data_IF_884684218010
#
_entry.id   IF_884684218010
#
_cell.length_a   1.000
_cell.length_b   1.000
_cell.length_c   1.000
_cell.angle_alpha   90.00
_cell.angle_beta   90.00
_cell.angle_gamma   90.00
#
_symmetry.space_group_name_H-M   'P 1'
#
loop_
_entity.id
_entity.type
_entity.pdbx_description
1 polymer ?
#
# COMPACT_ATOMS: atom_id res chain seq x y z
N UNK A 1 1.65 33.37 13.42
CA UNK A 1 1.30 32.34 13.72
C UNK A 1 1.10 31.58 13.01
N UNK A 2 1.83 30.82 12.67
CA UNK A 2 1.67 29.18 11.88
C UNK A 2 1.13 28.68 12.79
N UNK A 3 -0.45 28.36 12.01
CA UNK A 3 -1.94 27.56 13.09
C UNK A 3 -1.45 25.94 13.57
N UNK A 4 -1.96 25.81 14.64
CA UNK A 4 -1.53 23.98 14.42
C UNK A 4 -2.39 23.26 13.52
N UNK A 5 -3.54 24.20 12.67
CA UNK A 5 -4.27 23.25 11.67
C UNK A 5 -3.00 22.90 10.29
N UNK A 6 -2.20 24.09 10.15
CA UNK A 6 -1.24 23.72 9.18
C UNK A 6 -0.35 22.56 9.44
N UNK A 7 0.57 22.52 10.75
CA UNK A 7 1.37 21.66 10.81
C UNK A 7 -0.14 19.78 11.32
N UNK A 8 -0.95 19.89 11.20
CA UNK A 8 -2.31 19.04 11.52
C UNK A 8 -2.43 18.50 10.14
N UNK A 9 -2.34 19.24 9.12
CA UNK A 9 -2.75 18.82 7.90
C UNK A 9 -1.63 18.91 7.16
N UNK A 10 -0.09 19.16 7.12
CA UNK A 10 0.94 18.53 6.53
C UNK A 10 0.94 16.84 7.13
N UNK A 11 1.04 17.05 8.32
CA UNK A 11 1.50 15.46 9.03
C UNK A 11 0.32 14.67 8.28
N UNK A 12 -1.09 15.02 8.14
CA UNK A 12 -1.72 13.93 7.62
C UNK A 12 -1.87 13.74 6.36
N UNK A 13 -1.29 14.94 5.44
CA UNK A 13 -1.22 14.48 3.88
C UNK A 13 0.02 13.89 3.88
N UNK A 14 1.08 14.18 4.80
CA UNK A 14 2.56 12.85 4.69
C UNK A 14 1.68 11.41 5.05
N UNK A 15 1.03 11.08 6.24
CA UNK A 15 0.85 10.05 6.45
C UNK A 15 -0.04 9.51 5.30
N UNK A 16 -1.02 10.14 4.34
CA UNK A 16 -1.59 9.61 2.83
C UNK A 16 -0.78 9.39 1.81
N UNK A 17 0.47 9.96 1.80
CA UNK A 17 1.32 10.01 0.71
C UNK A 17 2.40 8.73 1.08
N UNK A 18 2.69 8.45 2.32
CA UNK A 18 3.39 6.91 3.10
C UNK A 18 2.33 5.95 2.62
N UNK A 19 0.74 5.77 3.09
CA UNK A 19 0.19 4.81 2.35
C UNK A 19 -0.15 4.68 0.72
N UNK A 20 -0.18 5.90 0.26
CA UNK A 20 -0.67 5.55 -1.31
C UNK A 20 0.76 5.20 -1.76
N UNK A 21 2.35 5.36 -1.51
CA UNK A 21 3.34 4.94 -1.92
C UNK A 21 3.57 3.58 -1.68
N UNK A 22 3.05 2.98 -0.60
CA UNK A 22 3.07 1.69 0.01
C UNK A 22 2.08 0.89 -0.76
N UNK A 23 1.17 1.60 -1.41
CA UNK A 23 0.10 0.67 -2.12
C UNK A 23 0.63 0.36 -3.00
N UNK A 24 1.42 1.51 -4.04
CA UNK A 24 1.44 1.73 -5.50
C UNK A 24 2.91 0.44 -5.42
N UNK A 25 4.16 0.13 -4.27
CA UNK A 25 4.84 -0.58 -4.27
C UNK A 25 3.97 -2.03 -3.87
N UNK A 26 3.18 -2.77 -3.66
CA UNK A 26 2.53 -3.74 -3.37
C UNK A 26 2.04 -4.11 -4.94
N UNK A 27 1.33 -3.01 -5.65
CA UNK A 27 0.79 -3.14 -7.01
C UNK A 27 2.15 -3.21 -8.09
N UNK A 28 2.78 -2.56 -8.24
CA UNK A 28 3.88 -2.77 -8.78
C UNK A 28 5.14 -3.38 -8.68
N UNK A 29 5.44 -3.60 -7.25
CA UNK A 29 6.69 -4.52 -7.34
C UNK A 29 6.12 -5.77 -6.36
N UNK A 30 5.60 -6.35 -6.56
CA UNK A 30 4.82 -7.32 -5.40
C UNK A 30 6.05 -8.49 -5.22
N UNK A 31 6.87 -8.60 -6.04
CA UNK A 31 8.17 -9.78 -5.86
C UNK A 31 9.45 -9.52 -4.64
N UNK A 32 9.27 -7.86 -4.13
CA UNK A 32 9.54 -7.52 -2.81
C UNK A 32 9.18 -8.18 -1.78
N UNK A 33 7.70 -8.32 -1.73
CA UNK A 33 7.29 -8.76 -0.88
C UNK A 33 6.95 -10.34 -0.83
N UNK A 34 7.12 -11.37 0.40
CA UNK A 34 7.35 -12.80 0.51
C UNK A 34 6.21 -13.02 0.76
N UNK A 35 5.45 -13.78 0.93
CA UNK A 35 4.59 -14.97 0.75
C UNK A 35 4.04 -14.13 3.11
N UNK A 36 5.14 -14.50 3.63
CA UNK A 36 5.42 -13.89 4.85
C UNK A 36 5.05 -12.73 5.56
N UNK A 37 5.31 -11.65 4.53
CA UNK A 37 5.22 -10.27 4.25
C UNK A 37 3.82 -9.80 4.37
N UNK A 38 3.41 -10.49 2.77
CA UNK A 38 1.84 -10.68 2.99
C UNK A 38 0.92 -10.88 3.77
N UNK A 39 1.17 -11.98 4.81
CA UNK A 39 0.24 -12.50 6.06
C UNK A 39 0.76 -11.57 7.28
N UNK A 40 1.70 -10.78 7.34
CA UNK A 40 2.10 -10.43 8.54
C UNK A 40 1.44 -8.62 8.25
N UNK A 41 1.34 -8.24 6.99
CA UNK A 41 0.87 -7.05 6.87
C UNK A 41 -0.93 -7.40 7.24
N UNK A 42 -1.29 -8.32 6.74
CA UNK A 42 -2.51 -8.42 6.74
C UNK A 42 -3.00 -8.40 8.32
N UNK A 43 -2.34 -9.28 9.00
CA UNK A 43 -2.57 -9.19 10.28
C UNK A 43 -2.45 -7.65 11.03
N UNK A 44 -1.72 -7.09 10.69
CA UNK A 44 -1.09 -5.71 10.99
C UNK A 44 -2.14 -4.78 10.82
N UNK A 45 -2.87 -4.81 9.43
CA UNK A 45 -3.70 -3.79 8.86
C UNK A 45 -5.08 -4.38 8.99
N UNK A 46 -5.50 -5.53 9.49
CA UNK A 46 -6.29 -5.80 9.85
C UNK A 46 -7.12 -5.13 11.55
N UNK A 47 -6.33 -5.30 12.50
CA UNK A 47 -6.86 -4.38 13.78
C UNK A 47 -7.06 -2.99 13.92
N UNK A 48 -6.18 -2.65 12.65
CA UNK A 48 -6.07 -0.88 12.63
C UNK A 48 -7.57 -0.43 12.57
N UNK A 49 -8.15 0.61 12.90
CA UNK A 49 -9.35 1.48 12.79
C UNK A 49 -9.08 2.39 11.32
N UNK A 50 -10.03 2.47 10.39
CA UNK A 50 -9.64 3.36 8.97
C UNK A 50 -9.40 4.68 9.52
N UNK A 51 -8.11 4.83 10.12
CA UNK A 51 -7.78 6.18 10.55
C UNK A 51 -6.25 6.16 9.59
N UNK A 52 -5.79 6.70 9.12
CA UNK A 52 -4.86 7.54 7.88
C UNK A 52 -3.79 7.50 8.42
N UNK A 53 -4.02 7.97 10.10
CA UNK A 53 -2.50 7.86 11.00
C UNK A 53 -2.17 6.81 11.57
N UNK A 54 -2.82 6.09 11.88
CA UNK A 54 -2.78 5.13 12.47
C UNK A 54 -2.11 3.86 11.78
N UNK A 55 -2.81 3.48 10.49
CA UNK A 55 -2.43 2.95 9.21
C UNK A 55 -0.86 3.42 8.62
N UNK A 56 -0.76 4.41 8.39
CA UNK A 56 0.79 5.28 8.62
C UNK A 56 1.54 4.99 9.31
N UNK A 57 1.48 4.92 11.01
CA UNK A 57 2.74 4.84 11.50
C UNK A 57 2.61 2.79 11.46
N UNK A 58 1.53 2.31 11.78
CA UNK A 58 1.53 0.84 11.47
C UNK A 58 2.56 0.43 10.35
N UNK A 59 2.49 0.83 9.29
CA UNK A 59 3.17 0.58 7.97
C UNK A 59 4.60 0.67 8.23
N UNK A 60 4.99 1.55 8.48
CA UNK A 60 6.40 2.27 8.53
C UNK A 60 7.34 1.92 9.74
N UNK A 61 6.12 1.48 11.27
CA UNK A 61 7.00 0.40 12.20
C UNK A 61 7.09 -0.80 11.33
N UNK A 62 6.47 -1.47 10.59
CA UNK A 62 6.98 -2.57 10.01
C UNK A 62 8.04 -2.90 9.24
N UNK A 63 7.70 -1.63 8.01
CA UNK A 63 8.68 -1.49 7.04
C UNK A 63 10.39 -1.01 8.06
N UNK A 64 10.03 -0.22 9.17
CA UNK A 64 11.50 -0.34 9.50
C UNK A 64 12.24 -1.72 10.16
N UNK A 65 11.48 -2.95 9.68
CA UNK A 65 11.83 -4.32 9.95
C UNK A 65 12.10 -4.92 8.63
N UNK A 66 11.99 -4.23 7.61
CA UNK A 66 12.51 -4.80 6.25
C UNK A 66 12.92 -4.11 5.78
N UNK A 67 14.13 -3.70 5.51
CA UNK A 67 15.12 -2.67 5.12
C UNK A 67 14.95 -2.43 3.18
N UNK A 68 14.90 -3.69 3.00
CA UNK A 68 14.59 -3.15 1.07
C UNK A 68 13.25 -2.87 1.10
N UNK A 69 12.44 -3.27 1.71
CA UNK A 69 10.87 -2.64 1.35
C UNK A 69 10.94 -0.95 1.69
N UNK A 70 11.46 -0.89 2.69
CA UNK A 70 11.33 0.83 2.93
C UNK A 70 12.68 1.51 2.39
N UNK A 71 13.86 1.14 1.39
CA UNK A 71 14.49 1.64 0.41
C UNK A 71 13.20 2.06 -0.86
N UNK A 72 12.83 0.79 -1.45
CA UNK A 72 11.77 0.76 -2.41
C UNK A 72 10.47 1.66 -1.98
N UNK A 73 9.77 1.92 -1.13
CA UNK A 73 9.27 2.97 -0.51
C UNK A 73 9.80 4.19 -0.63
N UNK A 74 10.54 4.84 0.00
CA UNK A 74 11.41 5.78 -0.51
C UNK A 74 11.71 6.68 -1.48
N UNK A 75 12.07 5.62 -2.59
CA UNK A 75 12.34 6.01 -4.41
C UNK A 75 10.62 5.64 -4.80
N UNK A 76 9.98 5.10 -4.02
CA UNK A 76 8.47 5.35 -5.04
C UNK A 76 7.73 6.91 -4.30
N UNK A 77 7.96 6.93 -3.08
CA UNK A 77 7.66 8.08 -2.54
C UNK A 77 8.32 9.08 -3.28
N UNK A 78 9.80 8.69 -3.09
CA UNK A 78 10.37 10.52 -4.46
C UNK A 78 10.03 10.40 -5.83
N UNK A 79 9.37 9.51 -6.11
CA UNK A 79 8.80 9.48 -7.58
C UNK A 79 7.47 9.76 -7.84
N UNK A 80 6.89 9.55 -6.62
CA UNK A 80 5.42 9.70 -6.81
C UNK A 80 4.90 11.28 -6.23
N UNK A 81 6.16 12.18 -4.97
CA UNK A 81 5.64 13.19 -4.82
C UNK A 81 6.79 13.85 -5.07
N UNK A 82 8.16 14.36 -5.73
CA UNK A 82 8.88 14.78 -6.29
C UNK A 82 8.81 16.23 -5.45
N UNK A 83 7.84 16.78 -5.24
CA UNK A 83 7.60 18.27 -4.35
C UNK A 83 7.54 18.10 -2.97
N UNK A 84 8.25 16.76 -1.72
CA UNK A 84 8.25 17.17 -0.31
C UNK A 84 9.17 16.92 -0.53
N UNK A 85 10.38 16.79 -0.88
CA UNK A 85 11.61 17.42 -0.86
C UNK A 85 12.10 19.29 -1.45
N UNK A 86 12.28 19.73 -0.61
CA UNK A 86 12.78 20.70 -0.94
C UNK A 86 13.99 21.00 -1.71
N UNK A 87 13.51 20.93 -2.55
CA UNK A 87 15.48 21.05 -3.22
C UNK A 87 14.26 21.77 -5.14
N UNK A 88 14.48 23.24 -5.08
CA UNK A 88 14.23 23.79 -6.19
C UNK A 88 13.94 23.20 -7.47
N UNK A 89 13.02 23.56 -8.29
CA UNK A 89 12.86 23.95 -9.72
C UNK A 89 11.09 23.94 -9.63
N UNK A 90 11.21 25.20 -10.49
CA UNK A 90 10.53 25.81 -10.98
C UNK A 90 8.69 25.96 -11.14
N UNK A 91 8.12 27.09 -11.78
CA UNK A 91 7.02 27.11 -11.18
C UNK A 91 5.98 26.36 -12.19
N UNK A 92 4.74 25.81 -11.53
CA UNK A 92 3.51 25.33 -12.13
C UNK A 92 3.49 23.56 -12.24
N UNK A 93 3.33 23.19 -11.07
CA UNK A 93 3.13 21.58 -11.04
C UNK A 93 1.88 21.06 -9.93
N UNK A 94 0.77 21.54 -9.83
CA UNK A 94 -0.52 20.96 -9.13
C UNK A 94 -0.35 19.80 -9.09
N UNK A 95 0.27 18.64 -8.77
CA UNK A 95 1.11 17.48 -8.64
C UNK A 95 0.40 16.42 -7.58
N UNK A 96 -0.23 17.08 -6.66
CA UNK A 96 -0.71 16.55 -5.52
C UNK A 96 -2.16 15.27 -6.26
N UNK A 97 -2.42 14.57 -6.26
CA UNK A 97 -3.77 13.84 -6.62
C UNK A 97 -4.56 14.46 -5.34
N UNK A 98 -5.27 15.08 -5.75
CA UNK A 98 -6.37 15.47 -4.73
C UNK A 98 -7.00 14.54 -3.60
N UNK A 99 -6.58 14.43 -2.71
CA UNK A 99 -7.34 14.09 -1.81
C UNK A 99 -8.44 13.77 -1.39
N UNK A 100 -9.62 12.88 -1.83
CA UNK A 100 -11.25 13.11 -1.39
C UNK A 100 -11.33 12.22 -0.37
N UNK A 101 -12.31 12.84 0.84
CA UNK A 101 -12.89 11.51 1.89
C UNK A 101 -13.14 10.58 1.14
N UNK A 102 -13.43 9.90 0.51
CA UNK A 102 -14.04 8.54 -0.65
C UNK A 102 -12.78 8.11 -0.60
N UNK A 103 -11.98 8.56 -0.98
CA UNK A 103 -10.24 7.81 -1.33
C UNK A 103 -9.72 7.40 0.65
N UNK A 104 -9.55 8.32 1.42
CA UNK A 104 -9.21 8.10 2.54
C UNK A 104 -9.95 7.48 2.97
N UNK A 105 -11.25 6.89 3.09
CA UNK A 105 -12.18 6.16 3.84
C UNK A 105 -11.94 4.03 3.18
N UNK A 106 -11.24 4.31 2.02
CA UNK A 106 -11.22 3.25 1.41
C UNK A 106 -9.31 2.81 1.10
N UNK A 107 -8.73 3.58 1.37
CA UNK A 107 -7.39 3.39 1.64
C UNK A 107 -6.98 1.89 2.61
N UNK A 108 -7.76 1.72 4.19
CA UNK A 108 -7.40 0.29 4.32
C UNK A 108 -7.99 -1.16 3.63
N UNK A 109 -9.02 -0.45 2.98
CA UNK A 109 -9.85 -1.96 2.18
C UNK A 109 -9.20 -2.13 0.81
N UNK A 110 -8.54 -0.96 0.32
CA UNK A 110 -7.15 -1.18 -1.18
C UNK A 110 -6.15 -2.33 -0.52
N UNK A 111 -5.56 -1.19 0.20
CA UNK A 111 -4.28 -2.53 1.32
C UNK A 111 -4.69 -3.55 1.52
N UNK A 112 -6.12 -4.31 1.99
CA UNK A 112 -5.99 -5.76 2.42
C UNK A 112 -6.62 -6.30 1.14
N UNK A 113 -6.89 -5.68 0.13
CA UNK A 113 -7.09 -6.16 -1.52
C UNK A 113 -6.14 -6.59 -1.89
N UNK A 114 -5.31 -5.66 -2.07
CA UNK A 114 -3.43 -5.62 -2.46
C UNK A 114 -3.23 -6.92 -2.23
N UNK A 115 -3.27 -6.75 -0.27
CA UNK A 115 -2.38 -7.82 0.06
C UNK A 115 -3.04 -9.66 -0.12
N UNK A 116 -4.31 -9.44 -0.45
CA UNK A 116 -5.24 -10.91 -0.65
C UNK A 116 -4.92 -11.20 -2.20
N UNK A 117 -4.21 -10.23 -2.93
CA UNK A 117 -4.48 -10.87 -4.26
C UNK A 117 -2.34 -11.11 -5.03
N UNK A 118 -1.67 -10.38 -4.60
CA UNK A 118 -0.34 -10.91 -3.69
C UNK A 118 -0.36 -11.83 -3.04
N UNK A 119 -1.11 -13.01 -2.32
CA UNK A 119 -1.18 -13.97 -1.80
C UNK A 119 -0.62 -14.84 -3.35
N UNK A 120 0.46 -15.81 -3.21
CA UNK A 120 0.58 -16.79 -3.76
C UNK A 120 -0.87 -18.04 -3.50
N UNK A 121 -1.44 -18.20 -4.92
CA UNK A 121 -3.12 -18.42 -4.89
C UNK A 121 -2.22 -20.16 -4.85
N UNK A 122 -2.49 -21.00 -4.08
CA UNK A 122 -2.57 -22.55 -3.64
C UNK A 122 -3.32 -22.56 -5.47
N UNK A 123 -1.80 -23.29 -6.24
CA UNK A 123 -2.69 -23.51 -7.21
C UNK A 123 -3.56 -24.36 -7.46
N UNK A 124 -4.73 -23.43 -7.97
CA UNK A 124 -5.86 -24.51 -8.48
C UNK A 124 -5.73 -25.22 -9.39
N UNK A 125 -4.62 -26.78 -9.06
CA UNK A 125 -4.45 -27.92 -9.79
C UNK A 125 -5.06 -28.52 -8.61
N UNK A 126 -6.60 -29.12 -8.85
CA UNK A 126 -7.40 -30.03 -8.04
C UNK A 126 -8.69 -29.59 -8.70
N UNK A 127 -8.61 -29.60 -9.76
CA UNK A 127 -9.99 -30.46 -10.30
C UNK A 127 -10.19 -32.02 -10.36
N UNK A 128 -10.11 -32.62 -9.55
CA UNK A 128 -10.57 -33.80 -10.24
C UNK A 128 -11.55 -34.12 -11.48
N UNK A 129 -11.12 -34.11 -12.80
CA UNK A 129 -11.63 -34.52 -13.76
C UNK A 129 -12.34 -35.70 -13.30
N UNK A 130 -13.86 -35.95 -13.42
CA UNK A 130 -14.49 -37.31 -13.22
C UNK A 130 -13.98 -38.10 -14.70
N UNK A 131 -13.23 -39.27 -14.45
CA UNK A 131 -13.02 -39.90 -15.35
C UNK A 131 -14.77 -40.48 -15.46
N UNK A 132 -14.60 -40.12 -16.98
CA UNK A 132 -16.01 -40.82 -17.84
C UNK A 132 -15.57 -41.39 -18.84
N UNK A 133 -14.97 -42.85 -18.23
CA UNK A 133 -15.03 -43.78 -19.00
C UNK A 133 -16.07 -44.03 -19.87
N UNK A 134 -16.57 -43.91 -21.09
CA UNK A 134 -17.85 -44.52 -21.82
C UNK A 134 -17.08 -45.60 -22.18
N UNK A 135 -18.59 -46.49 -21.87
CA UNK A 135 -18.60 -47.86 -22.56
C UNK A 135 -18.98 -47.70 -24.01
N UNK A 136 -18.53 -48.22 -24.80
CA UNK A 136 -18.85 -48.46 -26.11
C UNK A 136 -20.12 -49.45 -26.22
N UNK A 137 -20.97 -48.94 -26.75
CA UNK A 137 -22.36 -49.81 -27.48
C UNK A 137 -22.69 -49.34 -28.71
#
# INVERSE_FOLDING_TARGET
MIGADFFNHLYFNQCFNQITAFTHLLENKPELFSTQDGADLYKLITPVADDTVGLSNALLTWCESQSKIDDALLETQDALFPDDVETERGAGGSGYPEMTPEKERTLREQLLNLIRRNKPTPSQDGKPKPDSTQPSR
#
